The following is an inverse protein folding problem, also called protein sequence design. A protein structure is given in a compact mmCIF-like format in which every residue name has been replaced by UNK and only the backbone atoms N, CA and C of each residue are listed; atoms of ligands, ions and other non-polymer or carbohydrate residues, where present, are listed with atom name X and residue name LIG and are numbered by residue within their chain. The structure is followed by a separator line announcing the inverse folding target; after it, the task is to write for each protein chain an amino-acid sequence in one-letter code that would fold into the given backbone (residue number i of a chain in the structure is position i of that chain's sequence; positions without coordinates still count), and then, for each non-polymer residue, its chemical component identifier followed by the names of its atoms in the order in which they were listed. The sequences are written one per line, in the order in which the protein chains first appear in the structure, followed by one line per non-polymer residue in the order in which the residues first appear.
data_IF_994797095911
#
_entry.id   IF_994797095911
#
_cell.length_a   1.000
_cell.length_b   1.000
_cell.length_c   1.000
_cell.angle_alpha   90.00
_cell.angle_beta   90.00
_cell.angle_gamma   90.00
#
_symmetry.space_group_name_H-M   'P 1'
#
loop_
_entity.id
_entity.type
_entity.pdbx_description
1 polymer ?
#
# COMPACT_ATOMS: atom_id res chain seq x y z
N UNK A 1 13.75 16.63 -4.41
CA UNK A 1 13.81 16.80 -3.15
C UNK A 1 12.94 15.64 -2.84
N UNK A 2 13.71 14.53 -1.91
CA UNK A 2 12.47 13.69 -1.73
C UNK A 2 11.51 14.15 -0.75
N UNK A 3 10.34 12.96 -0.38
CA UNK A 3 9.06 13.57 0.34
C UNK A 3 10.12 13.76 2.08
N UNK A 4 9.76 14.99 1.96
CA UNK A 4 10.56 15.93 3.25
C UNK A 4 10.16 15.27 4.44
N UNK A 5 9.80 14.09 5.07
CA UNK A 5 9.27 13.66 6.12
C UNK A 5 9.19 12.28 6.35
N UNK A 6 9.41 11.15 5.34
CA UNK A 6 9.88 9.90 5.89
C UNK A 6 10.83 9.93 6.87
N UNK A 7 10.71 8.32 7.61
CA UNK A 7 12.04 7.90 8.63
C UNK A 7 12.54 7.13 7.50
N UNK A 8 14.05 6.84 7.70
CA UNK A 8 14.94 6.36 7.08
C UNK A 8 14.86 5.19 7.79
N UNK A 9 14.10 3.92 7.13
CA UNK A 9 13.71 2.55 8.47
C UNK A 9 15.57 1.34 7.56
N UNK A 10 15.81 1.59 8.12
CA UNK A 10 16.96 0.47 8.11
C UNK A 10 17.24 -1.09 9.01
N UNK A 11 15.94 -1.29 9.18
CA UNK A 11 15.15 -2.63 10.06
C UNK A 11 15.76 -3.36 8.82
N UNK A 12 15.94 -4.89 9.28
CA UNK A 12 16.60 -6.18 9.27
C UNK A 12 15.62 -6.91 8.61
N UNK A 13 14.34 -6.63 8.65
CA UNK A 13 12.83 -7.29 9.06
C UNK A 13 12.08 -7.44 9.79
N UNK A 14 10.43 -7.43 9.65
CA UNK A 14 10.37 -6.61 8.58
C UNK A 14 11.21 -5.17 8.26
N UNK A 15 11.13 -5.05 6.79
CA UNK A 15 12.08 -4.07 6.25
C UNK A 15 10.85 -2.58 5.93
N UNK A 16 11.68 -1.46 5.35
CA UNK A 16 11.02 -0.24 4.80
C UNK A 16 10.06 -1.31 3.29
N UNK A 17 9.08 -0.54 2.63
CA UNK A 17 8.13 -0.52 1.21
C UNK A 17 8.49 0.64 0.75
N UNK A 18 8.89 0.46 -0.61
CA UNK A 18 8.83 1.44 -1.41
C UNK A 18 7.29 2.35 -1.23
N UNK A 19 7.31 3.69 -1.57
CA UNK A 19 6.67 4.67 -0.92
C UNK A 19 5.28 4.46 -1.79
N UNK A 20 5.72 4.47 -3.39
CA UNK A 20 4.59 4.30 -4.49
C UNK A 20 3.77 3.24 -4.14
N UNK A 21 4.22 1.96 -3.52
CA UNK A 21 3.37 0.50 -3.21
C UNK A 21 2.63 0.77 -1.92
N UNK A 22 2.86 1.56 -0.71
CA UNK A 22 1.99 1.81 0.13
C UNK A 22 0.70 2.75 -0.23
N UNK A 23 1.36 3.55 -0.76
CA UNK A 23 0.12 4.89 -1.45
C UNK A 23 -0.81 3.84 -2.29
N UNK A 24 -0.64 3.20 -3.40
CA UNK A 24 -1.15 2.36 -3.99
C UNK A 24 -2.09 1.20 -3.27
N UNK A 25 -1.50 0.52 -2.14
CA UNK A 25 -2.40 -0.24 -1.51
C UNK A 25 -3.22 0.19 -1.01
N UNK A 26 -3.06 1.71 0.16
CA UNK A 26 -3.43 2.67 0.84
C UNK A 26 -5.26 2.87 0.32
N UNK A 27 -4.91 3.36 -1.06
CA UNK A 27 -6.14 4.03 -1.92
C UNK A 27 -6.46 3.22 -2.45
N UNK A 28 -6.29 1.19 -2.72
CA UNK A 28 -7.39 0.73 -3.17
C UNK A 28 -7.84 -0.68 -2.29
N UNK A 29 -7.15 -0.33 -0.49
CA UNK A 29 -7.95 -0.83 0.54
C UNK A 29 -9.67 -0.52 0.73
N UNK A 30 -9.82 0.61 0.20
CA UNK A 30 -11.21 0.86 0.83
C UNK A 30 -12.42 0.58 -1.07
N UNK A 31 -11.79 0.84 -1.93
CA UNK A 31 -12.40 0.48 -3.35
C UNK A 31 -11.28 0.00 -4.38
N UNK A 32 -10.80 -1.49 -4.63
CA UNK A 32 -10.23 -1.86 -5.44
C UNK A 32 -10.74 -1.35 -6.94
N UNK A 33 -9.86 -0.27 -7.58
CA UNK A 33 -10.09 -0.29 -8.92
C UNK A 33 -11.60 0.30 -9.79
N UNK A 34 -12.25 0.87 -8.78
CA UNK A 34 -13.31 1.44 -8.45
C UNK A 34 -14.78 0.49 -8.49
N UNK A 35 -14.37 -0.71 -8.30
CA UNK A 35 -15.09 -2.33 -8.62
C UNK A 35 -16.62 -2.31 -7.61
N UNK A 36 -16.46 -1.47 -6.17
CA UNK A 36 -17.16 -1.26 -5.01
C UNK A 36 -16.99 -2.22 -4.42
N UNK A 37 -15.90 -3.16 -4.34
CA UNK A 37 -15.63 -3.91 -2.85
C UNK A 37 -14.17 -3.28 -2.89
N UNK A 38 -13.82 -3.48 -1.68
CA UNK A 38 -12.34 -3.09 -1.26
C UNK A 38 -11.20 -4.13 -1.76
N UNK A 39 -10.25 -3.93 -1.32
CA UNK A 39 -9.18 -5.08 -2.08
C UNK A 39 -8.99 -6.58 -1.30
N UNK A 40 -9.59 -6.32 0.44
CA UNK A 40 -9.64 -7.05 1.10
C UNK A 40 -10.70 -8.03 1.16
N UNK A 41 -11.41 -7.43 0.09
CA UNK A 41 -13.13 -8.05 0.30
C UNK A 41 -12.98 -8.91 -0.85
N UNK A 42 -12.34 -9.12 -2.03
CA UNK A 42 -12.50 -9.81 -3.05
C UNK A 42 -11.91 -11.35 -2.70
N UNK A 43 -12.60 -12.28 -3.20
CA UNK A 43 -12.55 -13.83 -3.42
C UNK A 43 -11.32 -13.62 -3.81
N UNK A 44 -10.71 -14.95 -2.99
CA UNK A 44 -9.45 -15.37 -4.21
C UNK A 44 -9.61 -16.14 -5.08
N UNK A 45 -10.49 -16.55 -5.92
CA UNK A 45 -11.38 -17.57 -6.80
C UNK A 45 -11.21 -16.09 -7.86
N UNK A 46 -11.60 -15.20 -7.71
CA UNK A 46 -12.22 -13.70 -8.49
C UNK A 46 -11.01 -13.54 -9.58
#
# INVERSE_FOLDING_TARGET
MGPSGRIHNFGAGPAVLPLEVVEEVAETLPNLGGSGFGLMEVSHRS
#
